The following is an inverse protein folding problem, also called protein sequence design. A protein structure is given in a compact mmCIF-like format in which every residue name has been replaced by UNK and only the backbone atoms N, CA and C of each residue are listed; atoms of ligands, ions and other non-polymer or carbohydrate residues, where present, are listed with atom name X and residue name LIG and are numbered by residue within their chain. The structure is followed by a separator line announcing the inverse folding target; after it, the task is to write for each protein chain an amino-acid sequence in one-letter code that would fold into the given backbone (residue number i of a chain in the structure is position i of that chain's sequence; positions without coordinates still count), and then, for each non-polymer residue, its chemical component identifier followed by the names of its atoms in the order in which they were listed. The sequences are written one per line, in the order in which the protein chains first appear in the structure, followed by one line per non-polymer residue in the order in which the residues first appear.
data_IF_669942621627
#
_entry.id   IF_669942621627
#
_cell.length_a   1.000
_cell.length_b   1.000
_cell.length_c   1.000
_cell.angle_alpha   90.00
_cell.angle_beta   90.00
_cell.angle_gamma   90.00
#
_symmetry.space_group_name_H-M   'P 1'
#
loop_
_entity.id
_entity.type
_entity.pdbx_description
1 polymer ?
#
# COMPACT_ATOMS: atom_id res chain seq x y z
N UNK A 1 -11.51 -5.98 -6.67
CA UNK A 1 -11.07 -6.17 -5.51
C UNK A 1 -9.14 -6.05 -5.54
N UNK A 2 -8.73 -5.10 -4.73
CA UNK A 2 -7.39 -4.34 -4.98
C UNK A 2 -6.56 -4.89 -5.76
N UNK A 3 -6.25 -6.49 -5.37
CA UNK A 3 -5.18 -7.13 -5.85
C UNK A 3 -5.76 -7.73 -6.92
N UNK A 4 -6.76 -8.30 -7.52
CA UNK A 4 -7.37 -8.45 -9.13
C UNK A 4 -7.57 -6.73 -10.02
N UNK A 5 -7.56 -5.90 -9.24
CA UNK A 5 -7.10 -4.67 -10.13
C UNK A 5 -5.78 -4.29 -10.24
N UNK A 6 -5.24 -4.80 -9.40
CA UNK A 6 -3.78 -4.09 -9.71
C UNK A 6 -3.76 -5.29 -11.16
N UNK A 7 -3.60 -6.65 -10.87
CA UNK A 7 -3.25 -7.57 -12.12
C UNK A 7 -3.97 -7.35 -13.22
N UNK A 8 -4.84 -6.76 -13.58
CA UNK A 8 -5.83 -6.41 -14.56
C UNK A 8 -4.54 -5.19 -15.22
N UNK A 9 -4.31 -4.04 -14.51
CA UNK A 9 -3.94 -2.69 -15.03
C UNK A 9 -1.90 -4.15 -15.15
N UNK A 10 -1.81 -4.23 -14.75
CA UNK A 10 -0.04 -5.09 -15.11
C UNK A 10 -0.34 -5.94 -16.54
N UNK A 11 -1.75 -6.44 -16.62
CA UNK A 11 -2.06 -7.03 -18.21
C UNK A 11 -1.73 -5.47 -19.14
N UNK A 12 -2.38 -4.86 -18.43
CA UNK A 12 -2.16 -3.45 -19.59
C UNK A 12 -1.19 -2.69 -19.84
N UNK A 13 -0.36 -2.37 -18.77
CA UNK A 13 0.82 -2.11 -18.61
C UNK A 13 1.65 -2.56 -17.40
N UNK A 14 2.49 -3.07 -17.72
CA UNK A 14 3.67 -3.65 -16.42
C UNK A 14 3.86 -2.89 -15.50
N UNK A 15 3.84 -1.39 -16.21
CA UNK A 15 4.78 -0.31 -15.31
C UNK A 15 3.72 0.36 -14.44
N UNK A 16 2.57 0.15 -15.02
CA UNK A 16 1.44 0.85 -13.91
C UNK A 16 1.77 0.59 -12.42
N UNK A 17 2.13 -0.67 -12.29
CA UNK A 17 2.25 -1.18 -10.84
C UNK A 17 3.35 -1.15 -10.60
N UNK A 18 3.49 -1.41 -8.97
CA UNK A 18 5.13 -1.39 -8.43
C UNK A 18 5.91 -2.46 -8.76
N UNK A 19 7.05 -2.41 -8.23
CA UNK A 19 8.10 -3.78 -8.79
C UNK A 19 7.39 -4.84 -7.99
N UNK A 20 7.40 -4.77 -6.86
CA UNK A 20 7.39 -5.94 -6.48
C UNK A 20 5.89 -6.36 -6.80
N UNK A 21 4.98 -6.20 -6.84
CA UNK A 21 3.86 -6.75 -7.58
C UNK A 21 4.16 -7.63 -9.29
N UNK A 22 4.93 -6.68 -9.54
CA UNK A 22 5.39 -7.12 -11.41
C UNK A 22 6.24 -8.79 -10.91
N UNK A 23 6.65 -8.60 -9.97
CA UNK A 23 7.98 -9.80 -9.75
C UNK A 23 6.77 -10.72 -9.22
N UNK A 24 5.89 -10.60 -8.67
CA UNK A 24 4.71 -11.32 -8.30
C UNK A 24 3.88 -11.88 -9.23
N UNK A 25 3.62 -10.96 -9.83
CA UNK A 25 2.42 -11.19 -11.15
C UNK A 25 3.09 -11.96 -12.66
N UNK A 26 4.12 -12.21 -12.48
CA UNK A 26 5.41 -12.58 -13.23
C UNK A 26 5.41 -14.26 -13.20
N UNK A 27 5.28 -14.42 -11.70
CA UNK A 27 5.28 -15.82 -11.31
C UNK A 27 3.59 -16.49 -11.31
N UNK A 28 2.79 -15.43 -11.73
CA UNK A 28 1.25 -16.09 -11.29
C UNK A 28 0.57 -16.24 -12.49
N UNK A 29 -0.38 -17.01 -13.00
CA UNK A 29 -1.32 -17.15 -14.04
C UNK A 29 -2.83 -17.01 -13.61
N UNK A 30 -3.29 -16.65 -14.09
CA UNK A 30 -5.21 -15.87 -14.27
C UNK A 30 -5.69 -17.13 -13.70
N UNK A 31 -5.13 -17.92 -13.65
CA UNK A 31 -6.00 -19.75 -12.69
C UNK A 31 -5.50 -19.43 -11.50
N UNK A 32 -4.66 -18.63 -10.92
CA UNK A 32 -4.42 -18.80 -9.68
C UNK A 32 -5.46 -17.96 -8.77
N UNK A 33 -5.72 -16.94 -9.32
CA UNK A 33 -6.95 -15.86 -8.99
C UNK A 33 -7.96 -16.62 -8.43
N UNK A 34 -8.22 -18.19 -9.45
CA UNK A 34 -9.81 -18.65 -9.13
C UNK A 34 -9.94 -19.66 -8.06
N UNK A 35 -8.45 -20.01 -7.60
CA UNK A 35 -8.23 -20.85 -6.36
C UNK A 35 -7.99 -19.36 -4.63
N UNK A 36 -7.37 -18.63 -5.18
CA UNK A 36 -7.62 -17.57 -4.29
C UNK A 36 -8.57 -17.03 -3.79
N UNK A 37 -9.85 -17.38 -4.38
CA UNK A 37 -11.39 -17.02 -3.62
C UNK A 37 -12.20 -18.20 -3.29
N UNK A 38 -11.53 -19.46 -3.14
CA UNK A 38 -11.76 -20.51 -2.28
C UNK A 38 -10.53 -20.92 -1.16
N UNK A 39 -9.34 -20.30 -1.24
CA UNK A 39 -8.62 -20.46 -0.06
C UNK A 39 -8.85 -19.16 0.89
N UNK A 40 -9.40 -18.27 0.36
CA UNK A 40 -9.87 -16.91 1.46
C UNK A 40 -11.25 -17.32 2.09
N UNK A 41 -11.86 -18.51 2.65
CA UNK A 41 -12.61 -19.09 3.24
C UNK A 41 -11.23 -19.64 4.38
N UNK A 42 -10.62 -20.49 4.09
CA UNK A 42 -9.22 -21.01 5.08
C UNK A 42 -8.26 -19.95 5.47
N UNK A 43 -8.03 -20.10 6.95
CA UNK A 43 -7.49 -19.57 7.34
C UNK A 43 -6.05 -18.90 6.70
N UNK A 44 -5.44 -18.23 6.15
CA UNK A 44 -4.61 -17.96 5.94
C UNK A 44 -4.01 -16.52 6.88
N UNK A 45 -3.47 -16.78 8.04
CA UNK A 45 -2.71 -16.34 9.02
C UNK A 45 -1.68 -15.14 8.20
N UNK A 46 -1.62 -14.79 6.91
CA UNK A 46 -0.79 -13.17 6.54
C UNK A 46 -0.82 -12.70 7.94
N UNK A 47 0.07 -12.43 8.42
CA UNK A 47 0.17 -11.69 9.75
C UNK A 47 0.38 -10.36 9.11
N UNK A 48 -0.82 -9.73 9.88
CA UNK A 48 -1.50 -8.04 9.28
C UNK A 48 -0.22 -7.52 8.36
N UNK A 49 0.05 -7.39 7.45
CA UNK A 49 1.25 -6.24 7.65
C UNK A 49 0.87 -5.33 7.83
N UNK A 50 1.30 -4.47 8.67
CA UNK A 50 0.87 -3.33 9.73
C UNK A 50 0.69 -2.29 8.69
N UNK A 51 0.19 -2.37 6.98
CA UNK A 51 0.37 -1.26 6.04
C UNK A 51 -0.63 -0.39 6.42
N UNK A 52 -1.57 0.04 7.08
CA UNK A 52 -2.51 0.58 8.05
C UNK A 52 -1.28 1.25 8.57
N UNK A 53 -0.38 1.42 9.80
CA UNK A 53 0.55 1.90 10.46
C UNK A 53 1.45 2.35 9.54
N UNK A 54 1.67 2.14 8.73
CA UNK A 54 2.54 2.45 7.37
C UNK A 54 2.55 3.50 6.60
N UNK A 55 1.35 3.02 6.14
CA UNK A 55 0.64 4.38 5.63
C UNK A 55 0.14 5.20 6.29
N UNK A 56 -0.20 5.89 7.75
CA UNK A 56 -0.07 6.54 8.65
C UNK A 56 1.02 7.55 8.93
N UNK A 57 2.10 6.47 8.87
CA UNK A 57 3.24 7.37 9.69
C UNK A 57 4.03 8.03 8.07
N UNK A 58 3.44 6.95 6.81
CA UNK A 58 3.88 8.37 5.65
C UNK A 58 2.79 9.68 5.44
N UNK A 59 1.70 9.24 5.96
CA UNK A 59 1.00 10.24 5.86
C UNK A 59 0.77 11.57 7.00
N UNK A 60 1.93 11.28 7.81
CA UNK A 60 2.36 11.81 9.03
C UNK A 60 3.17 12.06 8.68
N UNK A 61 4.12 12.09 8.18
CA UNK A 61 5.46 12.59 7.66
C UNK A 61 5.23 13.50 6.44
N UNK A 62 4.37 13.31 5.62
CA UNK A 62 4.16 14.89 4.66
C UNK A 62 2.96 15.61 5.49
N UNK A 63 2.32 15.50 6.58
CA UNK A 63 1.87 16.29 7.30
C UNK A 63 2.55 17.37 8.47
N UNK A 64 3.83 16.76 8.46
CA UNK A 64 4.82 17.16 9.64
C UNK A 64 5.41 18.12 8.24
N UNK A 65 6.09 18.02 7.06
CA UNK A 65 6.88 18.29 6.01
C UNK A 65 5.86 19.80 5.48
N UNK A 66 4.39 19.46 5.36
CA UNK A 66 3.64 20.60 4.69
C UNK A 66 3.18 21.75 5.99
N UNK A 67 3.03 21.24 6.66
CA UNK A 67 2.36 22.16 8.17
C UNK A 67 2.63 22.50 9.53
N UNK A 68 3.85 21.87 9.67
CA UNK A 68 4.78 21.65 10.55
C UNK A 68 4.99 22.72 11.26
N UNK A 69 5.33 24.13 10.24
CA UNK A 69 5.38 25.03 10.11
C UNK A 69 4.43 26.37 11.14
N UNK A 70 3.19 25.35 11.43
CA UNK A 70 1.87 26.27 12.22
C UNK A 70 2.21 25.70 13.49
N UNK A 71 2.54 24.94 13.82
CA UNK A 71 2.44 24.30 14.81
C UNK A 71 3.94 24.36 15.85
N UNK A 72 4.66 25.08 14.63
CA UNK A 72 5.91 25.51 15.09
C UNK A 72 5.78 26.94 16.06
N UNK A 73 6.94 26.50 17.63
CA UNK A 73 6.98 28.21 18.34
C UNK A 73 8.18 28.60 17.39
N UNK A 74 7.96 29.25 16.82
CA UNK A 74 8.34 29.94 15.64
C UNK A 74 8.97 31.70 16.60
N UNK A 75 8.20 32.44 17.49
CA UNK A 75 8.04 33.78 18.17
C UNK A 75 9.57 33.35 19.22
N UNK A 76 10.30 34.66 19.20
CA UNK A 76 11.24 34.18 19.81
C UNK A 76 11.14 35.31 21.57
N UNK A 77 10.03 36.43 21.20
CA UNK A 77 10.03 37.50 22.31
C UNK A 77 8.46 36.64 22.73
N UNK A 78 8.42 35.37 22.83
CA UNK A 78 7.45 34.83 23.85
C UNK A 78 6.92 35.55 24.72
N UNK A 79 5.40 35.42 25.03
CA UNK A 79 4.66 36.54 26.22
C UNK A 79 4.76 36.03 27.49
#
# INVERSE_FOLDING_TARGET
GYLIDQFENYKLDPLSVVEEMRRLFDEMNESDFFDLDLSAAGDVSVAPVENEKTYAAMKLADQIRTYGHLAADIYPLGN
#
